data_IF_520397516541
#
_entry.id   IF_520397516541
#
_cell.length_a   1.000
_cell.length_b   1.000
_cell.length_c   1.000
_cell.angle_alpha   90.00
_cell.angle_beta   90.00
_cell.angle_gamma   90.00
#
_symmetry.space_group_name_H-M   'P 1'
#
loop_
_entity.id
_entity.type
_entity.pdbx_description
1 polymer ?
#
# COMPACT_ATOMS: atom_id res chain seq x y z
N UNK A 1 14.89 -11.68 -35.79
CA UNK A 1 15.63 -9.99 -36.05
C UNK A 1 15.19 -9.89 -35.09
N UNK A 2 15.84 -9.90 -33.91
CA UNK A 2 15.73 -9.24 -32.44
C UNK A 2 15.94 -7.86 -33.24
N UNK A 3 14.93 -6.99 -33.12
CA UNK A 3 15.11 -5.44 -33.23
C UNK A 3 15.66 -5.31 -31.61
N UNK A 4 16.80 -4.79 -31.73
CA UNK A 4 17.44 -3.79 -30.33
C UNK A 4 17.09 -2.64 -30.32
N UNK A 5 15.97 -2.29 -28.98
CA UNK A 5 15.80 -0.82 -28.98
C UNK A 5 16.79 -0.25 -28.14
N UNK A 6 17.72 1.03 -28.18
CA UNK A 6 18.28 1.26 -27.49
C UNK A 6 18.08 2.00 -26.83
N UNK A 7 19.48 1.64 -26.04
CA UNK A 7 19.44 2.60 -24.59
C UNK A 7 19.94 3.83 -24.85
N UNK A 8 18.98 4.95 -24.96
CA UNK A 8 19.38 6.37 -24.97
C UNK A 8 19.80 6.59 -23.49
N UNK A 9 21.33 6.52 -23.05
CA UNK A 9 22.09 7.13 -22.20
C UNK A 9 22.00 8.62 -21.75
N UNK A 10 21.51 8.97 -20.95
CA UNK A 10 21.78 10.63 -20.49
C UNK A 10 22.83 10.28 -19.18
N UNK A 11 23.84 10.93 -19.46
CA UNK A 11 25.55 11.39 -18.82
C UNK A 11 25.26 12.04 -17.68
N UNK A 12 24.71 11.17 -16.43
CA UNK A 12 24.45 12.03 -15.17
C UNK A 12 25.64 11.08 -14.07
N UNK A 13 26.51 11.20 -13.68
CA UNK A 13 27.28 10.05 -13.11
C UNK A 13 26.83 10.33 -11.51
N UNK A 14 26.41 8.96 -11.00
CA UNK A 14 26.80 8.42 -9.68
C UNK A 14 26.13 6.71 -9.54
N UNK A 15 27.16 6.17 -9.11
CA UNK A 15 26.95 4.94 -8.53
C UNK A 15 25.83 4.57 -8.47
N UNK A 16 24.83 3.99 -9.37
CA UNK A 16 23.28 4.38 -9.47
C UNK A 16 23.04 2.85 -9.00
N UNK A 17 22.53 2.58 -7.53
CA UNK A 17 21.76 1.33 -6.97
C UNK A 17 20.07 1.36 -7.65
N UNK A 18 19.84 0.75 -8.05
CA UNK A 18 18.03 1.03 -8.61
C UNK A 18 17.61 1.10 -7.52
N UNK A 19 16.83 2.81 -7.63
CA UNK A 19 15.99 3.87 -6.49
C UNK A 19 14.94 2.92 -6.06
N UNK A 20 14.60 2.79 -4.84
CA UNK A 20 13.88 1.97 -4.12
C UNK A 20 13.14 2.97 -3.19
N UNK A 21 11.47 2.78 -3.38
CA UNK A 21 10.19 3.40 -2.81
C UNK A 21 9.64 2.82 -1.43
N UNK A 22 9.56 3.47 -0.85
CA UNK A 22 8.86 2.68 0.57
C UNK A 22 7.63 3.76 0.75
N UNK A 23 6.53 2.83 0.39
CA UNK A 23 4.83 3.12 0.41
C UNK A 23 3.78 2.22 1.76
N UNK A 24 3.49 2.91 2.36
CA UNK A 24 2.84 2.49 3.32
C UNK A 24 1.38 2.94 3.28
N UNK A 25 0.27 2.15 3.38
CA UNK A 25 -1.44 2.08 3.05
C UNK A 25 -1.79 2.47 4.25
N UNK A 26 -2.47 3.93 4.46
CA UNK A 26 -2.80 4.00 5.96
C UNK A 26 -4.50 4.66 5.04
N UNK A 27 -5.19 4.50 6.48
CA UNK A 27 -6.95 4.55 6.12
C UNK A 27 -7.61 3.69 7.06
N UNK A 28 -9.05 4.10 7.34
CA UNK A 28 -9.60 3.21 7.68
C UNK A 28 -9.89 1.99 7.59
N UNK A 29 -11.19 1.35 8.44
CA UNK A 29 -10.69 -0.25 8.05
C UNK A 29 -12.06 0.18 6.89
N UNK A 30 -11.93 -0.83 5.68
CA UNK A 30 -12.81 -0.65 4.35
C UNK A 30 -13.18 0.33 3.07
N UNK A 31 -11.81 1.49 3.55
CA UNK A 31 -11.77 2.08 2.33
C UNK A 31 -10.89 2.14 1.24
N UNK A 32 -10.79 0.95 1.11
CA UNK A 32 -10.09 0.21 -0.13
C UNK A 32 -8.71 0.02 -0.31
N UNK A 33 -7.92 -0.41 0.70
CA UNK A 33 -6.55 -0.02 0.62
C UNK A 33 -5.86 -1.09 0.43
N UNK A 34 -5.99 -1.92 0.46
CA UNK A 34 -5.76 -3.53 -0.35
C UNK A 34 -6.60 -3.40 -1.60
N UNK A 35 -7.50 -2.95 -1.94
CA UNK A 35 -8.00 -3.31 -3.04
C UNK A 35 -7.07 -2.32 -4.26
N UNK A 36 -6.86 -1.13 -3.79
CA UNK A 36 -5.72 -0.16 -4.72
C UNK A 36 -4.56 -1.09 -4.63
N UNK A 37 -3.89 -1.73 -3.62
CA UNK A 37 -2.74 -2.35 -3.49
C UNK A 37 -2.40 -3.90 -4.46
N UNK A 38 -3.43 -4.82 -4.71
CA UNK A 38 -3.38 -5.47 -5.29
C UNK A 38 -3.90 -5.17 -6.73
N UNK A 39 -5.08 -4.15 -6.76
CA UNK A 39 -4.67 -3.81 -8.45
C UNK A 39 -3.79 -2.97 -9.05
N UNK A 40 -3.22 -2.52 -8.38
CA UNK A 40 -1.59 -2.26 -8.91
C UNK A 40 -0.79 -3.38 -8.89
N UNK A 41 -0.34 -4.19 -8.46
CA UNK A 41 0.40 -5.42 -8.50
C UNK A 41 -0.30 -6.32 -9.19
N UNK A 42 -1.18 -6.50 -9.48
CA UNK A 42 -1.97 -8.06 -10.01
C UNK A 42 -2.75 -7.65 -11.54
N UNK A 43 -3.20 -5.95 -11.60
CA UNK A 43 -3.59 -5.57 -12.61
C UNK A 43 -5.47 -6.29 -12.38
N UNK A 44 -5.52 -6.62 -11.51
CA UNK A 44 -6.68 -7.53 -11.05
C UNK A 44 -7.36 -7.00 -9.83
N UNK A 45 -8.83 -6.49 -9.86
CA UNK A 45 -9.61 -6.47 -8.84
C UNK A 45 -10.09 -7.81 -8.45
N UNK A 46 -9.75 -8.25 -7.21
CA UNK A 46 -10.54 -9.66 -6.60
C UNK A 46 -11.86 -9.31 -6.24
N UNK A 47 -12.99 -10.17 -6.48
CA UNK A 47 -14.23 -9.96 -6.22
C UNK A 47 -14.51 -10.17 -4.55
N UNK A 48 -13.84 -10.79 -4.26
CA UNK A 48 -13.85 -11.14 -2.65
C UNK A 48 -11.81 -10.83 -1.65
N UNK A 49 -11.86 -10.46 -0.66
CA UNK A 49 -10.90 -10.03 -0.41
C UNK A 49 -10.96 -10.40 1.23
N UNK A 50 -10.16 -11.13 1.61
CA UNK A 50 -10.03 -11.25 3.20
C UNK A 50 -9.50 -10.07 3.83
N UNK A 51 -10.44 -9.59 5.18
CA UNK A 51 -9.25 -8.56 5.58
C UNK A 51 -8.19 -8.35 5.97
N UNK A 52 -7.09 -7.45 5.28
CA UNK A 52 -5.76 -7.69 5.71
C UNK A 52 -5.22 -7.56 6.85
N UNK A 53 -4.50 -8.40 7.36
CA UNK A 53 -3.79 -7.65 8.68
C UNK A 53 -2.43 -6.72 8.55
N UNK A 54 -1.59 -7.12 7.53
CA UNK A 54 -0.41 -6.42 7.48
C UNK A 54 0.41 -7.21 5.79
N UNK A 55 0.32 -6.68 5.11
CA UNK A 55 0.72 -7.38 3.83
C UNK A 55 2.16 -6.81 3.34
N UNK A 56 3.40 -7.37 3.14
CA UNK A 56 4.43 -6.38 2.22
C UNK A 56 4.68 -7.01 1.14
N UNK A 57 4.48 -5.90 0.01
CA UNK A 57 4.82 -6.37 -1.52
C UNK A 57 6.05 -5.98 -2.12
N UNK A 58 6.76 -6.30 -3.30
CA UNK A 58 7.71 -5.76 -3.67
C UNK A 58 7.88 -6.32 -4.90
N UNK A 59 8.04 -4.81 -6.14
CA UNK A 59 7.94 -5.29 -7.12
C UNK A 59 8.69 -3.93 -7.75
N UNK A 60 8.86 -4.11 -9.43
CA UNK A 60 10.08 -3.57 -9.89
C UNK A 60 9.00 -2.83 -11.24
N UNK A 61 9.17 -0.91 -11.14
CA UNK A 61 8.30 -0.26 -11.55
C UNK A 61 9.25 0.63 -12.20
N UNK A 62 8.52 1.24 -13.61
CA UNK A 62 8.95 2.49 -13.88
C UNK A 62 8.57 3.88 -13.62
N UNK A 63 9.53 4.89 -13.08
CA UNK A 63 8.62 5.77 -12.09
C UNK A 63 10.16 7.44 -13.10
N UNK A 64 9.56 8.08 -13.25
CA UNK A 64 10.09 9.08 -14.48
C UNK A 64 10.61 8.27 -15.28
N UNK A 65 10.43 7.18 -16.10
CA UNK A 65 11.09 6.39 -17.00
C UNK A 65 12.41 5.44 -16.48
N UNK A 66 12.87 5.43 -15.50
CA UNK A 66 13.43 4.96 -14.66
C UNK A 66 12.87 3.84 -13.84
N UNK A 67 14.08 2.63 -13.65
CA UNK A 67 13.61 1.49 -12.92
C UNK A 67 13.98 1.57 -11.64
N UNK A 68 12.89 1.50 -11.17
CA UNK A 68 12.76 1.49 -9.33
C UNK A 68 12.26 -0.04 -8.75
N UNK A 69 12.67 -0.14 -7.44
CA UNK A 69 11.90 -0.93 -6.85
C UNK A 69 10.84 -0.03 -5.68
N UNK A 70 9.47 -0.93 -5.44
CA UNK A 70 8.80 -0.08 -4.57
C UNK A 70 8.37 -1.06 -3.96
N UNK A 71 8.64 -0.94 -2.72
CA UNK A 71 8.35 -1.31 -1.71
C UNK A 71 7.00 -0.94 -0.64
N UNK A 72 5.79 -1.87 -0.61
CA UNK A 72 4.39 -1.62 -0.45
C UNK A 72 4.18 -2.31 0.75
N UNK A 73 3.81 -1.62 2.19
CA UNK A 73 3.15 -2.15 3.04
C UNK A 73 1.67 -1.78 3.07
N UNK A 74 0.83 -2.63 2.98
CA UNK A 74 0.06 -2.61 3.17
C UNK A 74 -0.64 -3.14 4.53
N UNK A 75 -1.66 -2.19 5.45
CA UNK A 75 -1.72 -2.25 6.59
C UNK A 75 -3.27 -2.83 7.01
N UNK A 76 -4.10 -2.96 8.04
CA UNK A 76 -5.10 -3.72 8.65
C UNK A 76 -5.56 -1.99 8.75
N UNK A 77 -7.23 -1.54 8.60
CA UNK A 77 -7.67 -0.68 8.55
C UNK A 77 -7.92 -0.20 9.88
N UNK A 78 -7.27 0.31 10.88
CA UNK A 78 -8.18 0.01 12.30
C UNK A 78 -9.75 0.27 12.12
N UNK A 79 -10.46 -0.69 12.38
CA UNK A 79 -11.94 -0.77 12.57
C UNK A 79 -12.02 0.67 13.36
N UNK A 80 -12.54 2.01 13.08
CA UNK A 80 -12.88 2.72 14.21
C UNK A 80 -14.19 2.44 14.80
N UNK A 81 -14.61 1.32 14.84
CA UNK A 81 -15.60 0.72 15.78
C UNK A 81 -15.39 0.25 17.14
N UNK A 82 -14.05 0.62 17.38
CA UNK A 82 -13.83 0.32 18.89
C UNK A 82 -14.05 1.73 19.32
N UNK A 83 -15.51 2.31 18.97
CA UNK A 83 -16.27 2.82 20.74
C UNK A 83 -15.86 2.05 21.91
N UNK A 84 -15.14 2.58 22.57
CA UNK A 84 -15.20 2.02 23.78
C UNK A 84 -16.36 2.19 24.68
N UNK A 85 -16.66 0.71 25.23
CA UNK A 85 -17.69 0.64 25.78
C UNK A 85 -18.14 1.96 27.03
N UNK A 86 -18.93 3.00 27.45
CA UNK A 86 -19.02 4.08 28.00
C UNK A 86 -18.88 3.25 29.64
N UNK A 87 -17.71 2.84 30.10
CA UNK A 87 -17.84 2.32 31.24
C UNK A 87 -18.20 3.84 32.13
N UNK A 88 -19.14 4.40 32.46
CA UNK A 88 -19.34 5.17 33.58
C UNK A 88 -20.70 6.01 33.05
N UNK A 89 -22.00 5.11 33.54
CA UNK A 89 -23.20 5.31 33.62
C UNK A 89 -23.61 5.11 35.23
N UNK A 90 -23.11 6.12 36.15
CA UNK A 90 -23.87 5.61 37.66
C UNK A 90 -25.16 5.83 37.64
N UNK A 91 -25.80 4.39 38.18
CA UNK A 91 -26.71 4.38 39.17
C UNK A 91 -27.18 5.19 39.88
N UNK A 92 -27.01 6.12 40.44
CA UNK A 92 -27.37 7.07 41.47
C UNK A 92 -28.19 8.27 41.33
N UNK A 93 -29.69 7.56 40.56
CA UNK A 93 -30.84 8.61 40.73
C UNK A 93 -31.92 7.06 41.26
N UNK A 94 -31.52 7.04 42.57
CA UNK A 94 -32.83 7.09 43.74
C UNK A 94 -34.35 8.12 43.49
N UNK A 95 -35.02 7.95 43.28
CA UNK A 95 -36.71 8.46 43.34
C UNK A 95 -37.82 7.23 44.08
#
# INVERSE_FOLDING_TARGET
>A
MEIENEAHCCPGSSSGGSREYKVVMLGAGGVGKSAVTMQFISHQFPDYHDPTIEDAYKTQVRIDNEPAYLDILDTAGQLCSQRRPLANVNPIYHK
#
